data_IF_854917588321
#
_entry.id   IF_854917588321
#
_cell.length_a   1.000
_cell.length_b   1.000
_cell.length_c   1.000
_cell.angle_alpha   90.00
_cell.angle_beta   90.00
_cell.angle_gamma   90.00
#
_symmetry.space_group_name_H-M   'P 1'
#
loop_
_entity.id
_entity.type
_entity.pdbx_description
1 polymer ?
#
# COMPACT_ATOMS: atom_id res chain seq x y z
N UNK A 1 -2.96 -3.01 32.73
CA UNK A 1 -3.85 -1.87 31.80
C UNK A 1 -4.85 -2.88 30.85
N UNK A 2 -5.29 -2.90 29.59
CA UNK A 2 -5.98 -3.48 28.94
C UNK A 2 -5.34 -4.89 28.60
N UNK A 3 -4.35 -4.60 28.14
CA UNK A 3 -3.21 -5.56 27.72
C UNK A 3 -2.10 -5.83 28.89
N UNK A 4 -1.85 -7.67 28.60
CA UNK A 4 -0.77 -8.14 29.28
C UNK A 4 -0.33 -9.26 28.01
N UNK A 5 0.98 -9.55 28.67
CA UNK A 5 2.16 -9.99 27.64
C UNK A 5 2.69 -10.88 28.55
N UNK A 6 2.43 -12.19 27.98
CA UNK A 6 3.15 -13.56 28.53
C UNK A 6 4.25 -13.95 27.67
N UNK A 7 5.62 -14.09 28.27
CA UNK A 7 6.84 -14.79 27.96
C UNK A 7 6.65 -16.15 28.32
N UNK A 8 6.69 -17.36 27.21
CA UNK A 8 6.66 -18.87 28.19
C UNK A 8 7.31 -19.89 26.89
N UNK A 9 8.66 -20.41 27.63
CA UNK A 9 9.62 -21.28 26.35
C UNK A 9 9.02 -20.86 25.27
N UNK A 10 10.40 -19.56 24.95
CA UNK A 10 10.00 -19.30 23.39
C UNK A 10 9.04 -18.53 22.81
N UNK A 11 8.13 -18.83 23.65
CA UNK A 11 6.40 -18.50 22.50
C UNK A 11 6.18 -16.76 23.38
N UNK A 12 5.60 -15.92 22.88
CA UNK A 12 4.82 -14.85 23.08
C UNK A 12 3.83 -14.32 23.12
N UNK A 13 2.63 -15.13 24.34
CA UNK A 13 1.50 -14.61 24.15
C UNK A 13 0.82 -13.09 24.09
N UNK A 14 -0.27 -12.83 23.65
CA UNK A 14 -0.81 -11.32 23.93
C UNK A 14 -2.58 -11.41 24.25
N UNK A 15 -2.51 -11.02 25.14
CA UNK A 15 -4.41 -11.23 26.16
C UNK A 15 -4.18 -9.86 26.48
N UNK A 16 -5.82 -9.33 25.96
CA UNK A 16 -6.58 -7.77 26.08
C UNK A 16 -7.63 -8.29 26.37
N UNK A 17 -7.92 -7.50 27.82
CA UNK A 17 -9.39 -7.71 28.96
C UNK A 17 -9.39 -8.83 29.17
N UNK A 18 -8.07 -10.06 29.11
CA UNK A 18 -8.52 -11.45 29.17
C UNK A 18 -8.79 -11.88 28.60
N UNK A 19 -8.99 -11.62 27.25
CA UNK A 19 -9.12 -12.33 25.91
C UNK A 19 -7.61 -12.24 24.81
N UNK A 20 -7.49 -13.97 24.80
CA UNK A 20 -6.00 -14.07 23.98
C UNK A 20 -6.49 -13.26 22.59
N UNK A 21 -5.41 -12.67 22.14
CA UNK A 21 -5.22 -11.49 20.87
C UNK A 21 -4.64 -12.86 20.62
N UNK A 22 -3.54 -13.58 20.57
CA UNK A 22 -2.68 -14.55 19.89
C UNK A 22 -3.38 -15.79 19.93
N UNK A 23 -3.35 -16.68 18.41
CA UNK A 23 -3.42 -17.83 18.86
C UNK A 23 -3.09 -18.68 19.76
N UNK A 24 -3.00 -20.11 20.00
CA UNK A 24 -2.83 -21.17 20.75
C UNK A 24 -1.07 -21.51 20.93
N UNK A 25 -1.14 -20.70 19.41
CA UNK A 25 0.89 -21.17 18.87
C UNK A 25 1.79 -20.29 19.72
N UNK A 26 0.94 -18.96 20.15
CA UNK A 26 1.86 -17.32 20.44
C UNK A 26 2.58 -17.22 19.03
N UNK A 27 3.50 -16.09 19.94
CA UNK A 27 4.08 -15.54 18.78
C UNK A 27 5.56 -16.22 18.52
N UNK A 28 6.73 -16.75 17.71
CA UNK A 28 7.54 -17.29 18.08
C UNK A 28 8.46 -16.94 16.77
N UNK A 29 9.73 -16.99 17.16
CA UNK A 29 10.86 -17.10 15.88
C UNK A 29 11.37 -18.04 15.64
N UNK A 30 11.54 -18.65 14.24
CA UNK A 30 11.97 -19.43 13.35
C UNK A 30 13.23 -19.13 12.82
N UNK A 31 14.57 -20.12 13.27
CA UNK A 31 15.51 -19.71 12.45
C UNK A 31 15.92 -21.20 11.11
N UNK A 32 16.51 -21.12 9.93
CA UNK A 32 17.31 -21.78 9.23
C UNK A 32 18.20 -22.21 9.33
N UNK A 33 18.99 -23.20 9.53
CA UNK A 33 20.31 -23.32 9.69
C UNK A 33 20.96 -25.02 8.76
N UNK A 34 21.91 -24.69 8.32
CA UNK A 34 22.05 -25.66 7.35
C UNK A 34 20.78 -26.92 6.97
N UNK A 35 19.60 -26.48 6.71
CA UNK A 35 18.52 -27.21 6.05
C UNK A 35 17.81 -27.35 7.08
N UNK A 36 18.17 -27.16 8.48
CA UNK A 36 17.23 -27.59 9.71
C UNK A 36 16.20 -26.46 9.87
N UNK A 37 14.94 -26.74 10.47
CA UNK A 37 14.72 -25.37 11.73
C UNK A 37 14.34 -25.80 12.55
N UNK A 38 15.21 -24.70 13.30
CA UNK A 38 14.78 -24.21 14.36
C UNK A 38 13.81 -22.93 15.12
N UNK A 39 13.06 -23.71 16.36
CA UNK A 39 12.06 -22.63 16.57
C UNK A 39 12.53 -22.55 18.11
N UNK A 40 12.11 -21.13 18.35
CA UNK A 40 12.43 -20.35 19.32
C UNK A 40 11.92 -21.19 20.98
N UNK A 41 10.92 -22.11 20.57
CA UNK A 41 9.79 -22.91 21.94
C UNK A 41 11.27 -24.22 21.96
N UNK A 42 12.04 -24.36 21.16
CA UNK A 42 13.41 -25.67 21.64
C UNK A 42 14.50 -24.86 22.76
N UNK A 43 14.43 -23.39 22.78
CA UNK A 43 15.40 -22.88 23.52
C UNK A 43 15.26 -22.73 24.90
N UNK A 44 16.32 -23.20 25.67
CA UNK A 44 16.34 -23.06 27.21
C UNK A 44 15.73 -21.36 27.58
N UNK A 45 15.14 -21.05 28.44
CA UNK A 45 14.82 -19.42 28.86
C UNK A 45 15.45 -18.88 29.91
N UNK A 46 15.69 -17.72 30.26
CA UNK A 46 15.79 -17.46 31.25
C UNK A 46 15.53 -16.02 31.36
N UNK A 47 14.92 -15.31 32.02
CA UNK A 47 14.36 -13.86 32.43
C UNK A 47 15.35 -13.37 33.00
N UNK A 48 16.32 -12.31 32.14
CA UNK A 48 17.18 -11.19 33.13
C UNK A 48 16.75 -10.42 33.87
N UNK A 49 15.61 -10.04 33.55
CA UNK A 49 14.53 -8.87 34.44
C UNK A 49 13.68 -8.35 33.50
N UNK A 50 12.84 -8.26 34.75
CA UNK A 50 11.77 -7.79 34.62
C UNK A 50 10.67 -6.83 35.21
N UNK A 51 10.25 -6.28 35.19
CA UNK A 51 9.37 -4.53 35.83
C UNK A 51 7.88 -5.09 35.47
N UNK A 52 7.15 -4.21 35.88
CA UNK A 52 5.68 -3.97 35.75
C UNK A 52 5.10 -3.96 34.16
N UNK A 53 6.31 -3.56 33.52
CA UNK A 53 5.49 -2.78 32.09
C UNK A 53 7.05 -3.64 31.04
N UNK A 54 8.09 -4.29 31.35
CA UNK A 54 8.84 -4.61 30.47
C UNK A 54 9.48 -5.74 30.88
N UNK A 55 9.83 -6.71 29.92
CA UNK A 55 10.50 -7.74 30.48
C UNK A 55 12.16 -8.28 29.51
N UNK A 56 13.31 -8.64 29.64
CA UNK A 56 14.16 -9.14 28.81
C UNK A 56 14.35 -10.58 29.43
N UNK A 57 14.46 -11.17 28.52
CA UNK A 57 14.56 -12.88 28.79
C UNK A 57 15.49 -12.96 27.03
N UNK A 58 16.56 -14.30 27.21
CA UNK A 58 17.30 -15.02 26.94
C UNK A 58 17.24 -16.55 26.64
N UNK A 59 17.29 -16.72 25.08
CA UNK A 59 16.62 -18.20 25.03
C UNK A 59 18.28 -18.80 24.42
N UNK A 60 18.67 -19.89 24.71
CA UNK A 60 19.42 -20.83 24.06
C UNK A 60 19.31 -21.43 23.67
N UNK A 61 19.74 -21.67 22.79
CA UNK A 61 19.87 -22.61 21.18
C UNK A 61 20.31 -23.84 21.65
N UNK A 62 19.93 -24.91 21.73
CA UNK A 62 20.95 -26.04 22.26
C UNK A 62 21.42 -27.01 20.93
N UNK A 63 20.89 -26.68 19.88
CA UNK A 63 21.30 -26.87 18.12
C UNK A 63 22.34 -25.46 17.59
N UNK A 64 22.15 -24.68 18.12
CA UNK A 64 22.79 -23.57 17.48
C UNK A 64 23.89 -22.78 18.23
N UNK A 65 24.89 -22.46 18.01
CA UNK A 65 25.80 -21.77 18.29
C UNK A 65 25.40 -20.10 18.86
N UNK A 66 23.94 -20.16 19.34
CA UNK A 66 23.47 -18.85 19.89
C UNK A 66 22.79 -18.31 20.45
N UNK A 67 22.22 -17.26 20.57
CA UNK A 67 21.00 -17.13 21.97
C UNK A 67 20.10 -16.47 21.25
N UNK A 68 19.00 -16.21 21.32
CA UNK A 68 18.23 -15.70 21.13
C UNK A 68 17.37 -14.04 22.26
N UNK A 69 17.51 -13.34 22.13
CA UNK A 69 17.71 -12.01 23.22
C UNK A 69 16.27 -10.86 22.88
N UNK A 70 15.62 -11.26 23.78
CA UNK A 70 13.99 -10.31 23.56
C UNK A 70 13.96 -9.53 24.37
N UNK A 71 13.49 -8.55 24.22
CA UNK A 71 12.99 -7.31 24.99
C UNK A 71 11.88 -6.89 24.94
N UNK A 72 10.78 -6.89 25.23
CA UNK A 72 9.39 -6.76 25.30
C UNK A 72 9.39 -5.98 26.07
N UNK A 73 8.26 -4.99 26.07
CA UNK A 73 7.80 -3.75 27.13
C UNK A 73 6.36 -3.54 26.39
N UNK A 74 5.33 -2.96 27.70
CA UNK A 74 4.35 -1.80 27.40
C UNK A 74 4.90 -0.18 27.50
N UNK A 75 4.03 0.53 26.84
CA UNK A 75 3.99 1.82 26.79
C UNK A 75 2.99 2.13 27.43
N UNK A 76 2.97 3.71 27.61
CA UNK A 76 2.05 4.25 28.58
C UNK A 76 0.10 4.36 28.00
N UNK A 77 0.71 3.93 26.81
CA UNK A 77 -0.76 3.75 25.96
C UNK A 77 -1.00 2.55 25.35
N UNK A 78 -0.25 1.28 26.18
CA UNK A 78 -1.19 0.11 26.03
C UNK A 78 -0.29 -0.52 25.05
N UNK A 79 0.37 -0.10 24.63
CA UNK A 79 0.83 -0.66 22.78
C UNK A 79 2.59 -1.46 23.07
N UNK A 80 2.21 -2.63 22.73
CA UNK A 80 3.12 -4.03 22.96
C UNK A 80 4.35 -3.48 22.03
N UNK A 81 5.43 -3.40 22.13
CA UNK A 81 6.76 -3.46 21.75
C UNK A 81 7.76 -4.73 21.55
N UNK A 82 8.44 -5.35 21.03
CA UNK A 82 9.46 -6.28 20.77
C UNK A 82 10.62 -6.17 20.08
N UNK A 83 11.54 -5.81 21.02
CA UNK A 83 12.94 -6.10 20.22
C UNK A 83 13.40 -7.45 19.80
N UNK A 84 14.16 -7.53 18.77
CA UNK A 84 14.56 -9.15 18.71
C UNK A 84 15.64 -8.72 18.37
N UNK A 85 16.71 -9.57 18.59
CA UNK A 85 18.05 -9.87 18.34
C UNK A 85 18.65 -11.02 18.53
N UNK A 86 19.61 -11.31 18.61
CA UNK A 86 20.54 -12.72 18.02
C UNK A 86 21.79 -12.42 18.96
N UNK A 87 22.39 -13.74 19.40
CA UNK A 87 24.32 -13.14 19.64
C UNK A 87 24.24 -14.79 19.84
N UNK A 88 25.60 -14.51 18.58
CA UNK A 88 25.90 -15.62 18.42
C UNK A 88 27.51 -15.63 18.67
N UNK A 89 27.63 -16.86 19.74
CA UNK A 89 28.65 -17.47 19.66
C UNK A 89 30.26 -17.65 19.20
N UNK A 90 29.69 -17.79 17.37
CA UNK A 90 30.17 -17.68 16.91
C UNK A 90 29.58 -17.73 14.94
N UNK A 91 31.13 -17.67 14.48
CA UNK A 91 30.25 -17.46 13.01
C UNK A 91 29.44 -18.52 12.55
N UNK A 92 28.08 -18.22 12.50
CA UNK A 92 26.65 -19.11 12.55
C UNK A 92 25.78 -18.82 11.26
N UNK A 93 26.22 -19.62 10.08
CA UNK A 93 25.56 -19.56 9.33
C UNK A 93 23.61 -19.68 9.52
N UNK A 94 22.75 -18.74 8.90
CA UNK A 94 21.08 -18.31 8.95
C UNK A 94 20.46 -18.11 7.80
N UNK A 95 20.17 -19.43 6.81
CA UNK A 95 19.86 -18.76 5.40
C UNK A 95 17.87 -18.26 5.51
N UNK A 96 17.79 -18.23 6.95
CA UNK A 96 16.47 -17.77 7.02
C UNK A 96 16.17 -17.46 7.93
N UNK A 97 15.35 -16.35 8.71
CA UNK A 97 15.06 -15.69 10.12
C UNK A 97 13.98 -15.42 9.66
N UNK A 98 12.96 -15.95 10.38
CA UNK A 98 11.22 -15.55 10.94
C UNK A 98 10.64 -15.41 11.91
N UNK A 99 10.04 -14.09 11.95
CA UNK A 99 8.91 -14.17 13.52
C UNK A 99 7.43 -14.23 12.95
N UNK A 100 7.27 -15.25 13.74
CA UNK A 100 5.48 -15.60 13.14
C UNK A 100 4.43 -14.87 14.13
N UNK A 101 3.58 -14.23 13.87
CA UNK A 101 2.65 -13.84 14.82
C UNK A 101 1.11 -14.92 14.30
N UNK A 102 0.88 -15.81 15.19
CA UNK A 102 -0.58 -16.41 15.07
C UNK A 102 -1.50 -15.44 15.72
N UNK A 103 -2.58 -15.34 14.99
CA UNK A 103 -3.99 -14.34 15.40
C UNK A 103 -5.15 -15.49 15.08
N UNK A 104 -6.44 -15.49 15.90
CA UNK A 104 -7.57 -16.12 16.37
C UNK A 104 -8.26 -15.81 14.45
N UNK A 105 -8.97 -16.75 13.89
CA UNK A 105 -9.46 -16.43 12.78
C UNK A 105 -11.04 -15.34 12.93
N UNK A 106 -10.82 -15.02 14.44
CA UNK A 106 -11.86 -13.76 14.25
C UNK A 106 -11.34 -12.64 13.80
N UNK A 107 -10.63 -12.41 13.32
CA UNK A 107 -9.54 -11.43 12.15
C UNK A 107 -9.71 -12.11 11.23
N UNK A 108 -11.15 -11.07 10.65
CA UNK A 108 -11.51 -11.66 9.11
C UNK A 108 -11.15 -10.49 7.42
N UNK A 109 -10.65 -9.60 8.28
CA UNK A 109 -9.65 -8.75 7.29
C UNK A 109 -8.34 -8.16 7.81
N UNK A 110 -7.95 -7.88 6.43
CA UNK A 110 -6.50 -7.48 6.76
C UNK A 110 -6.18 -6.20 5.93
N UNK A 111 -4.97 -5.11 6.41
CA UNK A 111 -4.48 -4.04 5.47
C UNK A 111 -3.22 -3.91 5.70
N UNK A 112 -2.74 -4.11 4.25
CA UNK A 112 -0.77 -4.47 4.41
C UNK A 112 -1.28 -3.48 3.08
N UNK A 113 -0.14 -2.34 3.53
CA UNK A 113 0.30 -0.87 2.59
C UNK A 113 -0.90 -0.58 2.19
N UNK A 114 -0.84 -0.95 0.46
CA UNK A 114 -2.16 -0.39 -0.33
C UNK A 114 -3.19 -1.40 -0.52
N UNK A 115 -3.13 -2.74 -0.07
CA UNK A 115 -3.96 -4.10 -0.36
C UNK A 115 -4.56 -3.95 1.21
N UNK A 116 -6.36 -3.88 0.63
CA UNK A 116 -6.69 -4.83 1.70
C UNK A 116 -7.56 -5.59 1.42
N UNK A 117 -8.53 -6.70 2.17
CA UNK A 117 -9.13 -7.95 1.61
C UNK A 117 -9.86 -8.12 2.99
N UNK A 118 -10.26 -9.42 2.45
CA UNK A 118 -10.91 -10.82 3.72
C UNK A 118 -10.20 -11.46 3.05
N UNK A 119 -9.70 -12.47 4.53
CA UNK A 119 -8.93 -13.21 4.39
C UNK A 119 -9.86 -14.63 4.40
N UNK A 120 -9.48 -15.90 3.16
CA UNK A 120 -9.83 -16.90 2.76
C UNK A 120 -10.05 -17.50 3.99
N UNK A 121 -11.31 -18.19 3.92
CA UNK A 121 -11.60 -19.01 4.71
C UNK A 121 -10.56 -20.78 5.03
N UNK A 122 -10.47 -20.99 6.06
CA UNK A 122 -9.59 -22.24 6.22
C UNK A 122 -10.19 -23.62 5.83
N UNK A 123 -10.39 -23.91 5.28
CA UNK A 123 -11.01 -25.71 4.79
C UNK A 123 -9.88 -26.43 5.05
N UNK A 124 -10.79 -27.67 5.59
CA UNK A 124 -9.78 -29.32 6.02
C UNK A 124 -8.66 -29.70 5.22
N UNK A 125 -9.22 -29.24 3.47
CA UNK A 125 -8.34 -29.65 2.75
C UNK A 125 -7.00 -28.76 2.45
N UNK A 126 -6.75 -27.48 3.27
CA UNK A 126 -6.01 -26.92 3.71
C UNK A 126 -4.49 -27.38 4.17
N UNK A 127 -3.73 -28.15 3.85
CA UNK A 127 -2.15 -28.97 4.90
C UNK A 127 -1.22 -28.52 4.29
N UNK A 128 -1.01 -27.07 4.09
CA UNK A 128 -0.19 -26.12 3.69
C UNK A 128 -0.26 -24.46 4.22
N UNK A 129 0.40 -23.67 4.41
CA UNK A 129 0.35 -22.55 4.77
C UNK A 129 -0.25 -21.87 2.98
N UNK A 130 -1.05 -20.80 3.20
CA UNK A 130 -1.48 -19.76 2.05
C UNK A 130 -1.01 -18.56 2.37
N UNK A 131 -0.33 -18.02 1.39
CA UNK A 131 0.15 -16.60 0.86
C UNK A 131 -1.26 -15.78 1.15
N UNK A 132 -1.80 -14.86 1.48
CA UNK A 132 -2.85 -13.69 1.43
C UNK A 132 -2.22 -12.55 0.91
N UNK A 133 -1.14 -12.06 1.34
CA UNK A 133 -0.55 -10.95 0.87
C UNK A 133 1.31 -10.70 1.22
N UNK A 134 1.68 -10.98 0.19
CA UNK A 134 3.23 -11.06 -0.42
C UNK A 134 4.06 -9.93 0.13
N UNK A 135 5.27 -10.29 0.58
CA UNK A 135 6.08 -9.05 1.07
C UNK A 135 6.75 -7.95 0.03
N UNK A 136 6.64 -8.23 -1.16
CA UNK A 136 6.46 -7.39 -2.57
C UNK A 136 6.15 -5.88 -2.48
N UNK A 137 5.48 -5.68 -1.56
CA UNK A 137 4.70 -4.59 -1.45
C UNK A 137 5.59 -3.38 -0.43
N UNK A 138 6.39 -4.14 0.17
CA UNK A 138 7.55 -3.60 1.34
C UNK A 138 6.76 -2.81 2.23
N UNK A 139 5.62 -2.98 2.61
CA UNK A 139 5.18 -1.96 3.57
C UNK A 139 5.71 -2.48 4.95
N UNK A 140 5.82 -1.88 5.73
CA UNK A 140 6.28 -1.74 7.46
C UNK A 140 5.36 -1.88 8.31
N UNK A 141 3.81 -1.63 7.33
CA UNK A 141 2.82 -1.58 8.15
C UNK A 141 1.53 -3.03 8.12
N UNK A 142 1.16 -3.46 9.02
CA UNK A 142 -0.32 -3.94 8.87
C UNK A 142 -0.97 -3.80 9.39
N UNK A 143 -2.54 -4.00 9.11
CA UNK A 143 -3.51 -4.21 10.45
C UNK A 143 -4.20 -5.54 10.25
N UNK A 144 -4.44 -6.46 10.85
CA UNK A 144 -5.57 -7.04 10.90
C UNK A 144 -7.03 -6.53 12.15
N UNK A 145 -8.23 -6.53 11.42
CA UNK A 145 -9.67 -6.12 11.54
C UNK A 145 -10.50 -7.42 12.03
N UNK A 146 -10.70 -6.97 13.37
CA UNK A 146 -11.99 -8.34 13.43
C UNK A 146 -13.26 -8.41 12.49
N UNK A 147 -14.37 -9.23 12.91
CA UNK A 147 -15.79 -9.47 12.49
C UNK A 147 -15.92 -8.13 13.12
N UNK A 148 -17.44 -7.70 12.45
CA UNK A 148 -17.95 -6.75 13.09
C UNK A 148 -18.75 -7.26 14.46
N UNK A 149 -18.86 -7.97 14.65
CA UNK A 149 -19.52 -8.74 15.70
C UNK A 149 -18.41 -9.53 17.19
N UNK A 150 -17.18 -9.30 16.18
CA UNK A 150 -15.70 -9.39 17.23
C UNK A 150 -15.91 -9.14 18.73
N UNK A 151 -15.07 -10.24 19.74
CA UNK A 151 -14.58 -9.30 20.84
C UNK A 151 -13.32 -8.77 20.76
N UNK A 152 -12.63 -9.19 19.66
CA UNK A 152 -10.89 -8.63 19.91
C UNK A 152 -10.65 -7.48 19.29
N UNK A 153 -10.33 -6.70 19.65
CA UNK A 153 -9.80 -5.13 19.04
C UNK A 153 -8.85 -5.33 18.00
N UNK A 154 -9.25 -4.31 16.59
CA UNK A 154 -7.88 -4.47 15.53
C UNK A 154 -6.42 -4.37 15.92
N UNK A 155 -5.73 -5.07 15.94
CA UNK A 155 -3.77 -4.95 15.60
C UNK A 155 -3.38 -4.60 14.40
N UNK A 156 -2.59 -3.26 14.91
CA UNK A 156 -1.90 -2.55 14.14
C UNK A 156 -0.52 -2.92 14.14
N UNK A 157 0.36 -3.33 13.42
CA UNK A 157 1.57 -4.03 13.09
C UNK A 157 2.74 -3.10 12.51
N UNK A 158 3.62 -2.28 13.40
CA UNK A 158 4.78 -2.02 12.30
C UNK A 158 6.12 -2.77 12.91
N UNK A 159 6.49 -2.90 11.28
CA UNK A 159 7.88 -3.14 11.93
C UNK A 159 9.17 -2.42 11.76
N UNK A 160 10.20 -1.81 12.56
CA UNK A 160 11.37 -1.54 12.80
C UNK A 160 12.68 -2.09 12.38
N UNK A 161 13.60 -2.21 11.06
CA UNK A 161 14.92 -2.58 11.04
C UNK A 161 15.31 -1.98 9.74
N UNK A 162 16.51 -1.97 10.54
CA UNK A 162 18.05 -1.59 9.62
C UNK A 162 18.03 -2.75 7.95
N UNK A 163 17.42 -3.75 8.24
CA UNK A 163 18.13 -5.18 7.03
C UNK A 163 16.45 -5.00 6.15
N UNK A 164 17.45 -4.43 4.66
CA UNK A 164 16.46 -4.69 3.88
C UNK A 164 15.78 -5.83 3.55
N UNK A 165 16.23 -6.92 3.88
CA UNK A 165 15.30 -8.12 3.68
C UNK A 165 14.58 -8.94 4.67
N UNK A 166 13.95 -8.28 5.70
CA UNK A 166 12.65 -7.92 6.37
C UNK A 166 11.82 -7.48 6.15
N UNK A 167 10.83 -7.65 5.51
CA UNK A 167 9.07 -7.56 4.95
C UNK A 167 7.97 -8.10 6.02
N UNK A 168 7.09 -7.54 5.90
CA UNK A 168 5.33 -8.10 6.49
C UNK A 168 4.87 -9.33 5.73
N UNK A 169 3.92 -10.45 6.09
CA UNK A 169 3.62 -10.88 5.28
C UNK A 169 2.63 -11.42 5.76
N UNK A 170 1.49 -11.65 4.88
CA UNK A 170 0.29 -12.61 5.59
C UNK A 170 -0.09 -13.67 4.90
N UNK A 171 -0.33 -14.72 5.70
CA UNK A 171 -0.82 -15.79 5.36
C UNK A 171 -2.01 -16.62 6.36
N UNK A 172 -2.67 -17.42 5.88
CA UNK A 172 -3.50 -18.60 6.48
C UNK A 172 -2.50 -19.64 6.67
N UNK A 173 -2.55 -19.93 7.86
CA UNK A 173 -2.17 -21.40 8.23
C UNK A 173 -2.55 -22.42 8.09
N UNK A 174 -2.12 -23.71 7.76
CA UNK A 174 -3.22 -24.77 7.31
C UNK A 174 -4.33 -25.22 8.68
N UNK A 175 -4.75 -26.25 8.16
CA UNK A 175 -6.24 -26.31 9.33
C UNK A 175 -6.03 -26.71 10.25
N UNK A 176 -4.75 -27.39 10.31
CA UNK A 176 -4.80 -27.91 12.18
C UNK A 176 -4.41 -27.05 12.72
N UNK A 177 -3.83 -25.81 12.35
CA UNK A 177 -2.54 -24.46 13.56
C UNK A 177 -4.09 -23.94 12.85
N UNK A 178 -4.88 -23.45 12.38
CA UNK A 178 -6.20 -22.83 11.91
C UNK A 178 -6.22 -21.25 12.67
N UNK A 179 -5.39 -20.41 12.24
CA UNK A 179 -4.94 -19.38 12.37
C UNK A 179 -4.38 -18.24 11.39
N UNK A 180 -4.46 -16.92 11.46
CA UNK A 180 -4.33 -15.98 10.44
C UNK A 180 -3.00 -15.78 11.32
N UNK A 181 -1.60 -15.26 10.15
CA UNK A 181 -0.21 -15.49 10.45
C UNK A 181 0.11 -13.91 10.08
N UNK A 182 0.85 -13.06 10.70
CA UNK A 182 1.40 -12.00 10.11
C UNK A 182 2.69 -12.11 10.50
N UNK A 183 3.61 -12.35 9.44
CA UNK A 183 4.96 -12.82 9.97
C UNK A 183 5.75 -11.92 9.45
N UNK A 184 6.97 -11.63 9.66
CA UNK A 184 8.34 -11.05 9.20
C UNK A 184 9.28 -11.94 8.74
N UNK A 185 9.94 -12.15 7.71
CA UNK A 185 10.76 -12.68 7.44
C UNK A 185 12.06 -12.14 6.47
N UNK A 186 13.46 -12.61 6.76
CA UNK A 186 14.59 -12.64 5.61
C UNK A 186 14.82 -13.74 5.32
N UNK A 187 15.07 -14.03 4.04
CA UNK A 187 16.13 -15.30 3.04
C UNK A 187 17.29 -14.64 2.51
N UNK A 188 18.66 -15.16 3.73
CA UNK A 188 19.63 -14.93 2.35
C UNK A 188 20.40 -15.78 1.89
N UNK A 189 20.68 -15.25 0.83
CA UNK A 189 21.72 -16.05 -0.35
C UNK A 189 23.01 -16.97 0.68
N UNK A 190 23.12 -17.89 -0.35
CA UNK A 190 24.07 -18.51 0.40
C UNK A 190 25.68 -17.76 0.83
N UNK A 191 25.66 -16.22 0.05
CA UNK A 191 27.34 -16.15 0.12
C UNK A 191 26.82 -15.25 1.71
N UNK A 192 25.46 -14.99 2.30
CA UNK A 192 25.34 -13.46 2.87
C UNK A 192 24.73 -13.89 3.93
N UNK A 193 24.47 -15.00 4.22
CA UNK A 193 23.64 -15.86 5.15
C UNK A 193 24.76 -16.06 6.66
N UNK A 194 25.91 -16.17 6.73
CA UNK A 194 27.01 -16.34 8.24
C UNK A 194 26.96 -15.11 8.43
N UNK A 195 26.70 -14.96 9.97
CA UNK A 195 26.68 -14.59 10.98
C UNK A 195 27.80 -14.57 11.84
N UNK A 196 28.31 -13.22 11.61
CA UNK A 196 29.78 -12.99 12.62
C UNK A 196 29.31 -13.44 14.22
N UNK A 197 30.96 -13.86 14.83
CA UNK A 197 30.80 -13.61 15.96
C UNK A 197 29.78 -12.48 17.35
N UNK A 198 28.96 -12.13 17.78
CA UNK A 198 28.77 -11.32 18.57
C UNK A 198 27.28 -10.97 18.64
N UNK A 199 26.55 -9.39 18.56
CA UNK A 199 25.36 -9.27 19.16
C UNK A 199 25.05 -8.38 17.51
N UNK A 200 23.53 -9.41 17.15
CA UNK A 200 22.94 -8.45 15.89
C UNK A 200 21.37 -8.12 16.29
N UNK A 201 21.18 -7.04 16.30
CA UNK A 201 20.32 -6.81 16.34
C UNK A 201 19.28 -6.99 14.91
N UNK A 202 18.32 -7.37 15.00
CA UNK A 202 17.41 -7.99 14.15
C UNK A 202 15.84 -6.71 13.57
N UNK A 203 15.24 -6.69 14.60
CA UNK A 203 14.10 -5.83 14.28
C UNK A 203 13.57 -5.73 15.29
N UNK A 204 12.39 -4.37 15.60
CA UNK A 204 11.92 -4.00 16.62
C UNK A 204 10.47 -4.13 15.77
N UNK A 205 9.26 -4.81 16.63
CA UNK A 205 7.84 -5.27 16.21
C UNK A 205 7.14 -4.04 17.26
N UNK A 206 5.82 -3.37 16.77
CA UNK A 206 4.75 -2.60 17.84
C UNK A 206 3.43 -3.51 16.94
N UNK A 207 3.11 -3.51 17.77
CA UNK A 207 1.36 -4.29 18.12
C UNK A 207 0.59 -2.98 18.52
N UNK A 208 -0.19 -2.70 18.08
CA UNK A 208 -1.13 -2.00 18.83
C UNK A 208 -2.56 -2.18 18.55
N UNK A 209 -3.62 -2.74 19.80
CA UNK A 209 -4.39 -3.17 19.87
C UNK A 209 -5.43 -2.20 20.52
N UNK A 210 -5.28 -1.15 20.63
CA UNK A 210 -5.95 0.14 21.70
C UNK A 210 -7.08 1.19 20.46
N UNK A 211 -6.62 0.83 19.63
CA UNK A 211 -7.55 1.92 18.12
C UNK A 211 -8.76 1.06 17.70
N UNK A 212 -9.51 2.27 17.42
CA UNK A 212 -10.61 1.72 16.67
C UNK A 212 -10.39 0.89 15.43
N UNK A 213 -11.12 0.05 14.89
CA UNK A 213 -10.75 -0.21 13.07
C UNK A 213 -10.94 1.02 12.03
N UNK A 214 -11.68 1.78 12.55
CA UNK A 214 -11.36 3.37 11.59
C UNK A 214 -10.06 3.64 11.83
N UNK A 215 -9.42 3.76 13.19
CA UNK A 215 -8.18 5.02 13.07
C UNK A 215 -6.83 3.90 12.55
N UNK A 216 -6.84 2.45 13.22
CA UNK A 216 -6.22 1.37 12.41
C UNK A 216 -5.96 1.32 11.03
N UNK A 217 -7.28 1.13 10.14
CA UNK A 217 -7.34 1.31 9.01
C UNK A 217 -6.43 3.06 8.20
N UNK A 218 -7.16 4.38 8.98
CA UNK A 218 -6.65 5.41 8.90
C UNK A 218 -4.64 5.23 8.93
N UNK A 219 -4.37 4.54 9.78
CA UNK A 219 -2.77 4.67 10.15
C UNK A 219 -1.94 4.12 9.60
N UNK A 220 -2.36 2.63 9.20
CA UNK A 220 -1.62 1.99 7.94
C UNK A 220 -1.45 2.83 6.80
N UNK A 221 -2.71 3.49 6.19
CA UNK A 221 -2.42 4.07 5.02
C UNK A 221 -1.99 5.74 5.31
N UNK A 222 -2.21 5.96 6.29
CA UNK A 222 -1.36 7.52 6.46
C UNK A 222 -0.33 8.06 6.06
N UNK A 223 0.72 7.36 5.53
CA UNK A 223 2.10 7.40 4.96
C UNK A 223 1.75 7.92 3.73
N UNK A 224 0.64 7.60 2.92
CA UNK A 224 -0.03 7.51 1.31
C UNK A 224 -1.13 8.64 1.27
N UNK A 225 -1.65 9.18 2.29
CA UNK A 225 -2.98 10.02 2.21
C UNK A 225 -2.27 11.60 2.32
N UNK A 226 -2.44 12.38 1.42
CA UNK A 226 -2.72 14.10 1.24
C UNK A 226 -4.16 14.59 1.56
N UNK A 227 -3.84 15.59 2.87
CA UNK A 227 -4.88 16.69 3.02
C UNK A 227 -4.75 17.87 2.43
N UNK A 228 -5.52 18.05 1.12
CA UNK A 228 -5.12 19.16 0.36
C UNK A 228 -6.29 19.98 0.15
N UNK A 229 -6.07 20.98 1.40
CA UNK A 229 -7.76 21.84 1.16
C UNK A 229 -9.17 21.13 1.51
N UNK A 230 -9.87 20.99 0.52
CA UNK A 230 -11.23 20.12 0.77
C UNK A 230 -11.12 18.97 0.05
N UNK A 231 -10.13 18.23 -0.67
CA UNK A 231 -9.51 17.10 -1.17
C UNK A 231 -8.60 16.60 -0.39
N UNK A 232 -9.01 15.12 -0.16
CA UNK A 232 -8.24 13.91 0.62
C UNK A 232 -7.35 13.51 -0.75
N UNK A 233 -6.74 13.20 -1.00
CA UNK A 233 -5.71 12.06 -2.07
C UNK A 233 -5.28 10.86 -1.18
N UNK A 234 -5.37 10.02 -1.64
CA UNK A 234 -4.53 8.85 -1.54
C UNK A 234 -4.04 8.00 -2.54
N UNK A 235 -2.45 7.62 -2.80
CA UNK A 235 -2.10 6.86 -3.20
C UNK A 235 -2.38 5.12 -3.04
N UNK A 236 -2.96 4.34 -3.98
CA UNK A 236 -3.07 3.27 -3.64
C UNK A 236 -3.02 2.48 -4.91
N UNK A 237 -1.91 1.34 -5.09
CA UNK A 237 -1.66 0.56 -6.21
C UNK A 237 -1.72 0.72 -7.27
N UNK A 238 -0.54 1.76 -7.84
CA UNK A 238 -0.89 2.99 -9.03
C UNK A 238 -2.02 3.57 -8.85
N UNK A 239 -2.58 4.01 -8.11
CA UNK A 239 -3.81 4.85 -8.94
C UNK A 239 -3.73 5.82 -7.57
N UNK A 240 -4.44 7.15 -7.83
CA UNK A 240 -5.01 8.60 -6.92
C UNK A 240 -6.24 8.19 -6.51
N UNK A 241 -6.89 8.15 -5.38
CA UNK A 241 -8.55 7.81 -4.92
C UNK A 241 -8.21 9.44 -4.14
N UNK A 242 -9.76 9.87 -4.22
CA UNK A 242 -10.13 10.95 -4.14
C UNK A 242 -11.28 11.45 -3.27
N UNK A 243 -11.67 11.96 -2.36
CA UNK A 243 -12.52 12.15 -1.16
C UNK A 243 -12.20 14.12 -1.52
N UNK A 244 -13.88 14.40 -1.17
CA UNK A 244 -14.05 16.11 -0.79
C UNK A 244 -15.34 15.40 0.60
N UNK A 245 -15.43 16.45 1.33
CA UNK A 245 -16.40 16.48 2.07
C UNK A 245 -17.03 15.11 2.56
N UNK A 246 -16.24 13.82 2.82
CA UNK A 246 -16.60 12.76 3.05
C UNK A 246 -16.72 12.02 2.04
N UNK A 247 -17.15 12.78 0.89
CA UNK A 247 -17.94 11.54 -0.28
C UNK A 247 -16.57 11.82 -0.91
N UNK A 248 -15.99 10.07 -1.76
CA UNK A 248 -15.54 9.58 -2.86
C UNK A 248 -15.90 10.20 -4.58
N UNK A 249 -15.22 10.56 -5.02
CA UNK A 249 -15.38 11.32 -6.04
C UNK A 249 -14.77 10.28 -7.32
N UNK A 250 -13.92 9.91 -7.70
CA UNK A 250 -13.06 8.68 -8.11
C UNK A 250 -13.96 7.42 -7.70
N UNK A 251 -13.63 6.58 -9.35
CA UNK A 251 -14.45 5.23 -9.23
C UNK A 251 -13.54 4.15 -9.90
N UNK A 252 -13.58 3.03 -9.53
CA UNK A 252 -12.56 1.59 -9.45
C UNK A 252 -11.24 1.67 -9.99
N UNK A 253 -10.85 2.64 -11.06
CA UNK A 253 -9.52 2.84 -11.61
C UNK A 253 -8.95 3.59 -11.08
N UNK A 254 -9.49 4.72 -10.64
CA UNK A 254 -8.90 5.73 -9.60
C UNK A 254 -8.23 7.13 -11.02
N UNK A 255 -7.31 7.68 -10.47
CA UNK A 255 -6.65 8.34 -11.14
C UNK A 255 -5.42 7.63 -11.33
N UNK A 256 -5.36 7.46 -12.62
CA UNK A 256 -4.00 6.52 -13.11
C UNK A 256 -3.66 7.27 -14.60
N UNK A 257 -2.32 6.26 -14.70
CA UNK A 257 -1.24 7.05 -16.20
C UNK A 257 -1.24 4.93 -16.88
N UNK A 258 -1.66 5.69 -18.14
CA UNK A 258 -1.59 4.35 -18.82
C UNK A 258 -0.94 4.46 -20.00
N UNK A 259 0.15 3.23 -20.90
CA UNK A 259 0.13 3.60 -22.36
C UNK A 259 0.00 2.30 -22.51
N UNK A 260 -0.21 2.23 -24.07
CA UNK A 260 -0.72 1.68 -24.85
C UNK A 260 1.43 1.30 -25.64
N UNK A 261 1.51 0.11 -25.12
CA UNK A 261 2.87 -0.61 -25.62
C UNK A 261 2.99 -1.91 -26.37
N UNK A 262 3.35 -2.06 -27.41
CA UNK A 262 2.98 -3.70 -28.60
C UNK A 262 1.64 -3.32 -28.51
N UNK A 263 0.42 -2.59 -28.73
CA UNK A 263 -0.65 -2.84 -28.40
C UNK A 263 -1.30 -3.60 -26.96
N UNK A 264 -0.89 -3.66 -26.06
CA UNK A 264 -1.14 -3.93 -25.18
C UNK A 264 -1.17 -2.74 -24.16
N UNK A 265 -1.99 -2.75 -23.52
CA UNK A 265 -2.36 -1.56 -22.55
C UNK A 265 -1.73 -1.45 -21.06
N UNK A 266 -0.58 -0.83 -20.75
CA UNK A 266 0.06 -0.81 -19.32
C UNK A 266 0.01 0.21 -18.72
N UNK A 267 -1.21 -0.20 -17.90
CA UNK A 267 -1.06 0.76 -16.80
C UNK A 267 -0.56 0.90 -15.43
N UNK A 268 -0.34 2.30 -14.50
CA UNK A 268 0.47 2.30 -13.59
C UNK A 268 0.09 1.18 -12.66
N UNK A 269 -1.07 0.58 -12.74
CA UNK A 269 -1.77 -0.88 -11.51
C UNK A 269 -0.87 -1.90 -11.54
N UNK A 270 -0.22 -2.01 -13.09
CA UNK A 270 0.17 -2.95 -13.54
C UNK A 270 1.90 -3.25 -12.24
N UNK A 271 2.16 -1.98 -12.19
CA UNK A 271 4.01 -1.81 -11.99
C UNK A 271 3.95 -2.02 -10.84
N UNK A 272 5.37 -2.40 -10.38
CA UNK A 272 5.46 -3.03 -8.47
C UNK A 272 5.93 -1.59 -7.72
N UNK A 273 5.05 -1.25 -7.37
CA UNK A 273 5.52 0.06 -6.39
C UNK A 273 6.54 -0.15 -5.18
N UNK A 274 7.20 0.93 -5.00
CA UNK A 274 8.39 0.48 -4.02
C UNK A 274 7.56 1.43 -2.90
N UNK A 275 8.54 1.57 -1.85
CA UNK A 275 8.17 2.66 -0.61
C UNK A 275 7.86 3.92 -0.87
N UNK A 276 6.87 4.23 -0.28
CA UNK A 276 6.55 5.84 -0.04
C UNK A 276 7.85 6.65 0.63
N UNK A 277 8.17 7.74 -0.32
CA UNK A 277 9.51 8.71 0.47
C UNK A 277 8.36 9.56 0.77
N UNK A 278 8.74 10.61 2.11
CA UNK A 278 8.10 11.83 2.43
C UNK A 278 8.85 12.95 1.81
N UNK A 279 7.79 13.40 1.69
CA UNK A 279 8.91 14.63 0.92
C UNK A 279 7.79 16.33 2.01
N UNK A 280 8.38 17.14 1.93
CA UNK A 280 7.95 18.71 3.06
C UNK A 280 6.48 18.54 2.70
N UNK A 281 6.12 18.94 1.61
CA UNK A 281 4.59 18.86 1.17
C UNK A 281 3.83 17.70 0.28
N UNK A 282 4.03 16.63 0.40
CA UNK A 282 4.07 15.80 -0.30
C UNK A 282 4.63 14.23 -0.30
N UNK A 283 4.39 13.05 -0.96
CA UNK A 283 4.64 12.03 -1.36
C UNK A 283 5.47 11.84 -2.61
N UNK A 284 6.17 10.87 -2.66
CA UNK A 284 6.81 10.55 -4.02
C UNK A 284 7.37 8.76 -3.86
N UNK A 285 6.81 8.32 -5.01
CA UNK A 285 6.28 6.85 -4.99
C UNK A 285 7.55 6.42 -6.73
N UNK A 286 7.66 5.23 -6.70
CA UNK A 286 8.75 4.62 -7.97
C UNK A 286 7.75 3.64 -8.50
N UNK A 287 7.11 2.87 -9.58
CA UNK A 287 6.23 1.83 -9.52
C UNK A 287 7.97 1.52 -11.03
N UNK A 288 7.89 0.21 -10.91
CA UNK A 288 8.93 -0.47 -11.71
C UNK A 288 8.05 -1.67 -12.50
N UNK A 289 8.09 -1.28 -14.14
CA UNK A 289 7.67 -2.52 -14.79
C UNK A 289 8.35 -3.74 -15.07
N UNK A 290 7.30 -5.03 -14.68
CA UNK A 290 8.18 -6.22 -14.69
C UNK A 290 8.08 -6.89 -16.60
N UNK A 291 7.42 -6.09 -17.48
CA UNK A 291 7.32 -6.18 -18.58
C UNK A 291 8.15 -5.69 -19.75
N UNK A 292 8.09 -3.94 -19.30
CA UNK A 292 8.56 -3.11 -20.49
C UNK A 292 10.25 -2.74 -19.27
N UNK A 293 10.59 -1.94 -20.14
CA UNK A 293 12.09 -1.29 -19.52
C UNK A 293 11.89 -0.15 -18.88
N UNK A 294 11.32 0.50 -17.57
CA UNK A 294 10.70 1.30 -17.51
C UNK A 294 10.37 1.73 -16.36
N UNK A 295 10.07 2.86 -15.64
CA UNK A 295 9.72 2.88 -14.61
C UNK A 295 8.64 4.39 -14.69
N UNK A 296 8.07 4.58 -13.15
CA UNK A 296 7.39 5.44 -13.49
C UNK A 296 7.72 6.55 -11.92
N UNK A 297 7.70 7.10 -11.99
CA UNK A 297 8.06 7.77 -10.81
C UNK A 297 6.65 9.18 -10.61
N UNK A 298 6.34 9.09 -9.36
CA UNK A 298 4.86 9.60 -9.03
C UNK A 298 5.61 10.93 -7.46
N UNK A 299 4.93 12.26 -7.78
CA UNK A 299 4.73 12.93 -6.52
C UNK A 299 3.75 13.40 -6.74
N UNK A 300 3.13 13.39 -5.79
CA UNK A 300 1.60 13.73 -4.97
C UNK A 300 2.49 14.93 -4.06
N UNK A 301 1.59 16.92 -4.23
CA UNK A 301 2.01 17.26 -3.37
C UNK A 301 0.55 18.19 -2.70
N UNK A 302 1.27 18.67 -1.53
CA UNK A 302 -0.03 19.72 -1.10
C UNK A 302 0.02 20.87 -1.67
N UNK A 303 -0.87 21.40 -2.00
CA UNK A 303 -1.41 22.76 -2.98
C UNK A 303 -2.33 23.15 -1.68
N UNK A 304 -2.80 24.07 -1.49
CA UNK A 304 -3.19 25.06 -0.53
C UNK A 304 -4.71 24.65 -1.22
N UNK A 305 -5.81 24.77 -2.01
CA UNK A 305 -6.75 24.30 -2.81
C UNK A 305 -6.37 23.28 -3.64
N UNK A 306 -5.57 22.65 -3.44
CA UNK A 306 -5.92 21.60 -5.07
C UNK A 306 -4.28 20.21 -4.67
N UNK A 307 -4.35 19.37 -5.23
CA UNK A 307 -3.38 18.57 -5.34
C UNK A 307 -2.92 18.67 -6.70
N UNK A 308 -1.21 18.85 -6.21
CA UNK A 308 -0.06 18.66 -7.16
C UNK A 308 0.11 17.28 -7.38
N UNK A 309 -0.43 16.86 -8.81
CA UNK A 309 0.43 15.78 -9.37
C UNK A 309 1.31 15.90 -10.51
N UNK A 310 2.46 15.11 -10.23
CA UNK A 310 3.87 15.31 -11.06
C UNK A 310 4.01 13.53 -11.70
N UNK A 311 3.75 13.04 -12.94
CA UNK A 311 4.15 11.31 -13.51
C UNK A 311 5.62 11.71 -13.73
N UNK A 312 6.72 10.92 -13.45
CA UNK A 312 7.96 10.91 -14.80
C UNK A 312 7.67 9.19 -15.06
N UNK A 313 8.30 9.33 -16.60
CA UNK A 313 8.30 7.99 -17.17
C UNK A 313 10.34 7.77 -17.16
N UNK A 314 10.73 7.13 -16.88
CA UNK A 314 12.22 6.38 -16.59
C UNK A 314 12.13 5.66 -18.08
N UNK A 315 12.40 5.93 -19.01
CA UNK A 315 12.87 4.75 -20.12
C UNK A 315 14.34 4.04 -19.74
N UNK A 316 14.82 3.19 -19.95
CA UNK A 316 15.62 2.09 -19.42
C UNK A 316 16.68 1.55 -20.78
N UNK A 317 15.55 1.54 -21.59
CA UNK A 317 15.97 1.65 -23.48
C UNK A 317 14.61 2.25 -23.99
N UNK A 318 15.34 2.27 -25.45
CA UNK A 318 14.24 2.64 -26.35
C UNK A 318 12.72 2.34 -26.37
N UNK A 319 11.93 3.11 -26.39
CA UNK A 319 10.10 2.86 -25.90
C UNK A 319 9.37 3.00 -26.76
N UNK A 320 9.08 2.47 -27.11
CA UNK A 320 8.10 3.22 -28.64
C UNK A 320 6.60 2.84 -27.99
N UNK A 321 5.93 3.56 -27.68
CA UNK A 321 4.59 4.22 -27.11
C UNK A 321 3.83 4.39 -27.79
N UNK A 322 2.64 3.94 -28.46
CA UNK A 322 1.52 4.14 -29.51
C UNK A 322 0.42 5.24 -28.59
N UNK A 323 0.13 5.54 -27.58
CA UNK A 323 -0.64 6.21 -27.21
C UNK A 323 -0.16 6.05 -25.14
N UNK A 324 -0.08 7.48 -24.90
CA UNK A 324 -0.04 7.49 -23.46
C UNK A 324 -1.03 8.65 -22.67
N UNK A 325 -1.90 8.37 -21.29
CA UNK A 325 -3.05 9.16 -21.30
C UNK A 325 -2.55 9.11 -19.36
N UNK A 326 -2.92 10.73 -18.60
CA UNK A 326 -3.50 10.37 -17.29
C UNK A 326 -5.04 10.31 -17.45
N UNK A 327 -5.45 9.40 -16.52
CA UNK A 327 -7.19 9.16 -16.66
C UNK A 327 -7.43 9.52 -14.98
N UNK A 328 -8.25 10.21 -14.89
CA UNK A 328 -9.52 10.12 -13.75
C UNK A 328 -10.78 9.81 -14.07
N UNK A 329 -10.87 8.69 -13.52
CA UNK A 329 -12.23 8.02 -13.46
C UNK A 329 -13.02 8.14 -12.43
N UNK A 330 -14.25 8.49 -12.44
CA UNK A 330 -15.03 9.45 -11.75
C UNK A 330 -16.01 8.60 -11.46
N UNK A 331 -17.08 8.69 -10.49
CA UNK A 331 -18.07 8.33 -10.02
C UNK A 331 -19.60 8.36 -11.29
N UNK A 332 -20.52 7.95 -11.43
CA UNK A 332 -21.18 8.16 -12.18
C UNK A 332 -22.61 8.87 -11.98
N UNK A 333 -22.27 9.38 -11.15
CA UNK A 333 -23.22 11.00 -10.64
C UNK A 333 -23.14 12.56 -10.99
N UNK A 334 -21.75 12.23 -11.70
CA UNK A 334 -21.18 13.33 -12.49
C UNK A 334 -21.69 13.44 -13.58
N UNK A 335 -22.75 14.45 -14.65
CA UNK A 335 -23.90 14.44 -15.04
C UNK A 335 -23.31 15.74 -16.01
N UNK A 336 -22.13 16.40 -16.38
CA UNK A 336 -21.97 17.78 -16.70
C UNK A 336 -20.14 17.72 -16.99
N UNK A 337 -19.62 18.01 -18.25
CA UNK A 337 -18.64 18.48 -18.51
C UNK A 337 -18.51 19.11 -18.96
N UNK A 338 -16.82 20.12 -18.88
CA UNK A 338 -16.40 21.12 -19.76
C UNK A 338 -14.84 20.76 -19.87
N UNK A 339 -14.37 21.44 -21.29
CA UNK A 339 -12.98 21.71 -21.30
C UNK A 339 -12.84 23.17 -22.03
N UNK A 340 -11.75 23.66 -22.43
CA UNK A 340 -11.43 24.84 -22.59
C UNK A 340 -12.38 25.26 -24.41
N UNK A 341 -12.29 24.09 -24.91
CA UNK A 341 -12.91 24.19 -26.51
C UNK A 341 -14.53 23.73 -26.35
N UNK A 342 -15.66 23.20 -25.58
CA UNK A 342 -15.96 22.82 -25.80
C UNK A 342 -16.72 21.94 -24.05
N UNK A 343 -18.02 21.99 -24.12
CA UNK A 343 -18.76 21.50 -22.71
C UNK A 343 -20.25 20.74 -23.02
N UNK A 344 -20.68 19.89 -22.16
CA UNK A 344 -21.57 19.00 -22.56
C UNK A 344 -22.23 17.96 -21.29
N UNK A 345 -23.30 17.36 -21.51
CA UNK A 345 -23.82 16.42 -20.65
C UNK A 345 -23.43 15.09 -20.73
N UNK A 346 -23.08 14.92 -19.74
CA UNK A 346 -22.56 13.08 -19.83
C UNK A 346 -24.16 12.41 -20.00
N UNK A 347 -23.80 11.55 -21.32
CA UNK A 347 -25.26 10.58 -21.40
C UNK A 347 -25.39 9.62 -20.47
N UNK A 348 -26.77 8.78 -20.58
CA UNK A 348 -26.65 7.52 -19.56
C UNK A 348 -26.25 6.45 -19.98
N UNK A 349 -25.54 5.43 -19.31
CA UNK A 349 -24.55 4.39 -19.65
C UNK A 349 -25.95 3.15 -20.10
N UNK A 350 -25.79 2.80 -21.94
CA UNK A 350 -26.32 2.17 -23.31
C UNK A 350 -25.93 0.81 -22.15
N UNK A 351 -26.56 -0.34 -22.32
CA UNK A 351 -26.00 -1.33 -22.33
C UNK A 351 -25.93 -1.97 -23.01
N UNK A 352 -26.18 -1.48 -24.82
CA UNK A 352 -25.91 -1.62 -25.53
C UNK A 352 -24.20 -1.49 -26.15
N UNK A 353 -23.75 -0.63 -25.42
CA UNK A 353 -22.70 -0.50 -25.45
C UNK A 353 -21.23 -1.24 -24.97
N UNK A 354 -20.18 -2.03 -25.99
CA UNK A 354 -19.31 -2.68 -25.47
C UNK A 354 -17.58 -2.51 -25.63
N UNK A 355 -18.27 -0.83 -25.49
CA UNK A 355 -16.28 0.20 -25.52
C UNK A 355 -16.76 1.58 -24.75
N UNK A 356 -15.64 2.33 -24.59
CA UNK A 356 -15.82 3.28 -24.23
C UNK A 356 -15.91 4.41 -24.88
N UNK A 357 -16.86 5.55 -24.64
CA UNK A 357 -17.33 6.48 -25.80
C UNK A 357 -17.48 7.80 -25.26
N UNK A 358 -16.70 8.25 -26.52
CA UNK A 358 -16.23 9.87 -26.25
C UNK A 358 -16.84 10.74 -26.37
N UNK A 359 -17.19 11.84 -25.69
CA UNK A 359 -18.23 13.33 -25.81
C UNK A 359 -17.65 13.97 -26.25
N UNK A 360 -16.58 14.18 -26.27
CA UNK A 360 -15.70 15.84 -26.99
C UNK A 360 -15.70 15.51 -28.25
N UNK A 361 -16.21 16.44 -29.09
CA UNK A 361 -16.06 16.22 -30.60
C UNK A 361 -14.36 17.06 -31.12
N UNK A 362 -14.12 18.18 -29.93
CA UNK A 362 -12.74 18.82 -30.58
C UNK A 362 -11.84 18.10 -29.59
N UNK A 363 -10.78 17.65 -30.32
CA UNK A 363 -9.62 16.95 -29.72
C UNK A 363 -8.24 18.14 -30.06
N UNK A 364 -8.50 19.47 -29.51
CA UNK A 364 -7.50 20.30 -29.97
C UNK A 364 -7.39 20.44 -28.55
N UNK A 365 -5.77 20.48 -28.42
CA UNK A 365 -4.43 21.02 -27.03
C UNK A 365 -5.27 21.67 -26.42
N UNK A 366 -5.21 21.30 -25.03
CA UNK A 366 -6.53 22.03 -24.09
C UNK A 366 -5.48 21.49 -22.67
N UNK A 367 -5.53 22.60 -21.92
CA UNK A 367 -5.13 22.11 -20.34
C UNK A 367 -6.44 21.94 -19.17
N UNK A 368 -7.14 22.48 -19.69
CA UNK A 368 -8.38 22.05 -18.35
C UNK A 368 -9.59 20.98 -18.68
N UNK A 369 -10.19 20.20 -18.25
CA UNK A 369 -11.08 19.52 -17.62
C UNK A 369 -11.79 19.41 -16.56
N UNK A 370 -13.11 19.75 -16.63
CA UNK A 370 -13.99 19.54 -15.73
C UNK A 370 -15.15 18.67 -15.47
N UNK A 371 -15.87 18.17 -14.15
CA UNK A 371 -16.68 17.18 -14.55
C UNK A 371 -17.40 17.97 -12.75
N UNK A 372 -18.89 18.19 -13.20
CA UNK A 372 -19.39 18.07 -11.96
C UNK A 372 -21.21 17.56 -11.90
N UNK A 373 -21.98 17.59 -11.11
CA UNK A 373 -23.04 17.97 -10.65
C UNK A 373 -23.60 17.96 -9.20
N UNK A 374 -24.77 17.98 -9.16
CA UNK A 374 -25.40 18.54 -7.67
C UNK A 374 -25.43 18.02 -6.29
N UNK A 375 -24.66 16.74 -6.95
CA UNK A 375 -24.77 15.35 -5.51
C UNK A 375 -23.04 15.27 -5.22
N UNK A 376 -22.42 15.85 -6.26
CA UNK A 376 -20.68 15.66 -5.76
C UNK A 376 -19.90 17.23 -5.84
N UNK A 377 -19.62 16.97 -4.93
CA UNK A 377 -18.30 18.31 -5.80
C UNK A 377 -17.57 17.91 -6.63
N UNK A 378 -17.36 19.47 -7.57
CA UNK A 378 -16.80 19.60 -8.55
C UNK A 378 -15.54 18.64 -9.02
N UNK A 379 -15.09 18.72 -10.08
CA UNK A 379 -13.48 18.00 -9.92
C UNK A 379 -13.06 18.70 -11.27
N UNK A 380 -11.56 19.03 -11.29
CA UNK A 380 -10.95 20.06 -12.54
C UNK A 380 -9.79 19.19 -12.36
N UNK A 381 -9.10 18.58 -13.56
CA UNK A 381 -8.14 18.36 -13.92
C UNK A 381 -7.31 19.49 -14.77
N UNK A 382 -6.45 19.78 -14.23
CA UNK A 382 -5.39 21.02 -14.82
C UNK A 382 -3.77 20.61 -15.54
N UNK A 383 -3.67 20.48 -16.57
CA UNK A 383 -2.15 20.58 -16.65
C UNK A 383 -1.51 21.65 -16.74
N UNK A 384 -0.35 21.70 -16.11
CA UNK A 384 1.04 22.75 -15.90
C UNK A 384 1.39 23.03 -17.24
N UNK A 385 2.19 24.18 -17.47
CA UNK A 385 2.67 24.74 -18.33
C UNK A 385 3.87 24.05 -18.66
N UNK A 386 4.27 23.38 -18.35
CA UNK A 386 5.34 22.32 -18.43
C UNK A 386 5.38 21.16 -18.84
N UNK A 387 3.85 20.68 -18.75
CA UNK A 387 3.20 19.40 -18.84
C UNK A 387 3.08 19.15 -20.56
N UNK A 388 3.37 18.00 -21.04
CA UNK A 388 3.89 17.84 -22.63
C UNK A 388 2.13 18.09 -23.11
N UNK A 389 2.25 18.58 -24.09
CA UNK A 389 0.86 19.10 -24.78
C UNK A 389 -0.18 17.67 -24.90
N UNK A 390 -1.29 18.18 -24.50
CA UNK A 390 -2.52 16.65 -24.18
C UNK A 390 -3.71 17.42 -24.57
N UNK A 391 -4.92 16.50 -24.89
CA UNK A 391 -6.32 16.53 -25.08
C UNK A 391 -7.22 16.28 -24.62
N UNK A 392 -7.61 17.44 -23.63
CA UNK A 392 -8.58 16.58 -22.64
C UNK A 392 -10.00 16.07 -23.12
N UNK A 393 -10.18 14.97 -22.75
CA UNK A 393 -11.14 14.16 -23.30
C UNK A 393 -12.01 13.68 -22.31
N UNK A 394 -13.46 13.76 -22.58
CA UNK A 394 -14.49 13.51 -21.42
C UNK A 394 -14.96 12.01 -22.14
N UNK A 395 -14.99 11.33 -21.26
CA UNK A 395 -15.41 9.92 -21.51
C UNK A 395 -16.25 9.07 -20.63
N UNK A 396 -17.33 8.15 -21.45
CA UNK A 396 -18.38 6.99 -20.31
C UNK A 396 -17.61 5.58 -20.59
N UNK A 397 -17.46 5.15 -19.41
CA UNK A 397 -17.05 3.43 -19.48
C UNK A 397 -18.38 2.91 -20.32
N UNK A 398 -17.89 1.76 -20.08
CA UNK A 398 -19.26 0.65 -19.95
C UNK A 398 -20.00 0.41 -19.29
N UNK A 399 -21.11 0.04 -19.33
CA UNK A 399 -22.74 -0.07 -18.75
C UNK A 399 -22.00 -1.07 -17.70
N UNK A 400 -21.11 -1.97 -17.71
CA UNK A 400 -20.77 -2.45 -16.55
C UNK A 400 -20.10 -2.33 -15.29
N UNK A 401 -19.09 -1.07 -16.39
CA UNK A 401 -17.94 -0.18 -15.70
C UNK A 401 -18.66 0.92 -14.63
N UNK A 402 -19.93 1.34 -15.61
CA UNK A 402 -20.52 2.72 -15.03
C UNK A 402 -19.89 3.83 -14.21
N UNK A 403 -19.04 4.56 -15.07
CA UNK A 403 -18.30 5.73 -14.40
C UNK A 403 -18.21 6.58 -15.88
N UNK A 404 -17.45 7.83 -15.22
CA UNK A 404 -17.17 9.02 -15.95
C UNK A 404 -15.53 8.92 -15.80
N UNK A 405 -15.28 9.59 -16.73
CA UNK A 405 -13.86 9.64 -17.47
C UNK A 405 -13.17 10.70 -17.85
N UNK A 406 -12.43 12.04 -17.23
CA UNK A 406 -11.35 13.03 -17.56
C UNK A 406 -10.15 12.33 -17.81
N UNK A 407 -9.83 13.02 -19.14
CA UNK A 407 -8.57 12.30 -19.61
C UNK A 407 -7.69 12.86 -20.26
N UNK A 408 -6.66 13.39 -19.78
CA UNK A 408 -5.73 14.09 -20.60
C UNK A 408 -4.96 13.41 -21.47
N UNK A 409 -5.15 12.33 -22.50
CA UNK A 409 -4.59 12.03 -23.43
C UNK A 409 -3.57 12.91 -24.17
N UNK A 410 -2.24 12.11 -24.90
CA UNK A 410 -1.52 12.21 -25.60
C UNK A 410 -1.71 11.59 -26.29
N UNK A 411 -2.13 11.50 -27.21
CA UNK A 411 -1.67 10.75 -28.77
C UNK A 411 -0.70 11.28 -29.39
N UNK A 412 -0.26 9.93 -30.42
CA UNK A 412 0.86 10.15 -31.28
C UNK A 412 0.32 10.51 -32.51
N UNK A 413 0.94 11.78 -32.92
CA UNK A 413 0.25 12.20 -34.45
C UNK A 413 1.22 11.92 -35.89
N UNK A 414 2.18 10.77 -35.47
CA UNK A 414 3.20 10.08 -36.40
C UNK A 414 2.87 8.73 -36.30
N UNK A 415 1.99 8.22 -35.33
CA UNK A 415 1.52 6.72 -34.95
C UNK A 415 2.35 6.24 -33.75
N UNK A 416 3.32 6.81 -33.50
CA UNK A 416 4.49 6.21 -31.76
C UNK A 416 5.14 7.43 -31.25
N UNK A 417 5.18 7.39 -29.83
CA UNK A 417 5.72 8.47 -29.70
C UNK A 417 7.28 7.57 -29.16
N UNK A 418 8.28 7.94 -29.26
CA UNK A 418 9.66 7.59 -28.85
C UNK A 418 9.86 8.05 -27.57
N UNK A 419 10.67 7.23 -26.97
CA UNK A 419 11.00 7.88 -25.46
C UNK A 419 12.22 7.22 -25.39
N UNK A 420 13.45 7.89 -25.46
CA UNK A 420 15.01 7.79 -25.85
C UNK A 420 15.19 7.38 -24.28
N UNK A 421 16.23 6.25 -23.71
CA UNK A 421 16.76 6.15 -22.73
C UNK A 421 16.89 7.90 -21.38
N UNK A 422 16.48 7.32 -20.50
CA UNK A 422 16.29 8.48 -19.70
C UNK A 422 14.98 8.90 -19.03
N UNK A 423 14.77 10.27 -18.33
CA UNK A 423 13.72 10.46 -17.71
C UNK A 423 12.55 11.60 -18.78
N UNK A 424 11.38 11.55 -18.98
CA UNK A 424 10.92 12.04 -19.37
C UNK A 424 9.69 12.47 -18.42
N UNK A 425 8.66 14.10 -18.86
CA UNK A 425 8.06 14.11 -17.85
C UNK A 425 7.04 13.32 -18.82
N UNK A 426 5.77 13.20 -18.39
CA UNK A 426 4.51 12.27 -18.70
C UNK A 426 3.71 13.21 -18.12
N UNK A 427 3.01 13.73 -17.16
CA UNK A 427 2.09 14.42 -16.99
C UNK A 427 2.63 15.52 -15.56
N UNK A 428 2.59 16.23 -15.60
CA UNK A 428 2.67 17.50 -14.59
C UNK A 428 0.88 18.55 -14.46
N UNK A 429 0.48 18.61 -13.24
CA UNK A 429 -0.41 19.20 -13.36
C UNK A 429 -1.26 19.48 -11.71
N UNK A 430 -2.78 20.12 -11.58
CA UNK A 430 -3.52 20.41 -10.90
C UNK A 430 -5.12 19.21 -11.13
N UNK A 431 -5.32 18.63 -9.32
CA UNK A 431 -6.39 18.72 -8.94
C UNK A 431 -6.98 19.56 -8.40
N UNK A 432 -8.09 19.97 -8.36
CA UNK A 432 -9.14 20.64 -8.13
C UNK A 432 -10.11 20.04 -7.60
N UNK A 433 -11.48 20.22 -5.93
CA UNK A 433 -12.45 19.93 -6.11
C UNK A 433 -13.05 21.55 -5.97
N UNK A 434 -14.54 21.50 -5.93
CA UNK A 434 -15.20 22.86 -5.63
C UNK A 434 -16.48 21.96 -5.23
N UNK A 435 -17.55 23.03 -5.03
CA UNK A 435 -19.02 23.01 -4.44
C UNK A 435 -19.71 22.46 -5.39
N UNK A 436 -20.72 21.32 -4.50
CA UNK A 436 -22.01 20.26 -5.54
C UNK A 436 -22.51 21.79 -6.26
N UNK A 437 -22.67 21.38 -7.66
CA UNK A 437 -23.75 22.38 -8.46
C UNK A 437 -22.76 23.36 -9.19
N UNK A 438 -21.63 23.61 -8.87
CA UNK A 438 -20.51 24.62 -9.44
C UNK A 438 -19.43 24.04 -9.97
N UNK A 439 -19.34 24.31 -11.64
CA UNK A 439 -18.53 24.17 -11.73
C UNK A 439 -17.35 24.92 -11.47
N UNK A 440 -16.17 24.41 -11.18
CA UNK A 440 -14.90 25.41 -10.28
C UNK A 440 -14.11 25.04 -11.51
N UNK A 441 -13.75 26.61 -12.30
CA UNK A 441 -12.52 26.23 -13.23
C UNK A 441 -11.36 26.58 -12.39
N UNK A 442 -10.32 26.07 -13.78
CA UNK A 442 -8.56 26.15 -12.64
C UNK A 442 -8.59 27.90 -12.47
N UNK A 443 -8.10 28.33 -12.10
CA UNK A 443 -7.76 29.82 -11.57
C UNK A 443 -7.06 30.19 -12.50
N UNK A 444 -7.38 31.51 -13.10
CA UNK A 444 -6.37 32.71 -14.10
C UNK A 444 -5.30 32.47 -13.38
N UNK A 445 -4.10 32.05 -14.27
CA UNK A 445 -2.79 31.92 -13.82
C UNK A 445 -2.46 33.42 -13.81
N UNK A 446 -2.05 33.43 -12.61
CA UNK A 446 -0.57 34.27 -12.20
C UNK A 446 0.22 33.59 -12.73
N UNK A 447 0.52 34.26 -13.88
CA UNK A 447 2.16 33.55 -14.80
C UNK A 447 3.29 33.95 -13.57
N UNK A 448 4.10 32.61 -13.12
CA UNK A 448 5.36 32.58 -12.04
C UNK A 448 6.29 33.68 -12.82
#
# INVERSE_FOLDING_TARGET
GDLEVIQCDGRVSLFHRQEELSASGGFMMGLVSYGQQHLSSAGEWTVEARDAHSCTVRGRMLRLPLELVWRMWLDEAGRFYWEIALECERDTPLRQISVQMGFPTAYTRWIYGDLSGDFPEILPQDTQWSTVAAPEVKSREAALLPGADGAHPPVVCRLETENPHFGLLLSNSEYLSFNRVLSSSATYPEHDCVFPAGRHELMRLELDATRSAEDAARLVRASRTLECGALTARFEGGAVRLWAGGAELTAYLNIYASMLIQHIWNDSQSLQWGRVRELEDGIALTGESRRFPMRQHWELRRLEDALGLTVWLEALEDLEVQECHLSAVLRHEYDRWETEHECGAFAPFGPEGGHWVHFNRSYRAGRTISAWSEALPSITLCADGDSPPVRMTAINTTFRENARVLQALRPSEMGRLHFAPGRHLYFSGRILAGAPGVNTPAPEGKEA
#
